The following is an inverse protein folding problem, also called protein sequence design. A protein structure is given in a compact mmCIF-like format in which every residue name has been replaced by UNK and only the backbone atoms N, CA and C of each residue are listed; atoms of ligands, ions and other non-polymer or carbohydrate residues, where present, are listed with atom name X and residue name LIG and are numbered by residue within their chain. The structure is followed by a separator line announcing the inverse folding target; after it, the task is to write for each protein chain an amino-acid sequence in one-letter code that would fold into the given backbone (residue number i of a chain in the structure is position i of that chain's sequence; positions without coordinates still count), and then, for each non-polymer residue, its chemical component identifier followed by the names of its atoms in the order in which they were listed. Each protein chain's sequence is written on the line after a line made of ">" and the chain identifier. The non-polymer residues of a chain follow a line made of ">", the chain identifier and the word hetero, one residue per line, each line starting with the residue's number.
data_IF_524051059962
#
_entry.id   IF_524051059962
#
_cell.length_a   1.000
_cell.length_b   1.000
_cell.length_c   1.000
_cell.angle_alpha   90.00
_cell.angle_beta   90.00
_cell.angle_gamma   90.00
#
_symmetry.space_group_name_H-M   'P 1'
#
loop_
_entity.id
_entity.type
_entity.pdbx_description
1 polymer ?
#
# COMPACT_ATOMS: atom_id res chain seq x y z
N UNK A 1 7.37 11.55 0.74
CA UNK A 1 7.54 10.36 -0.11
C UNK A 1 6.77 9.48 -1.00
N UNK A 2 6.47 9.32 -1.91
CA UNK A 2 5.36 8.30 -2.30
C UNK A 2 5.71 7.05 -1.52
N UNK A 3 4.60 6.64 -1.62
CA UNK A 3 4.21 5.32 -0.39
C UNK A 3 4.90 3.98 -2.03
N UNK A 4 5.46 3.31 -1.16
CA UNK A 4 6.07 2.16 -1.99
C UNK A 4 4.85 0.86 -1.76
N UNK A 5 4.58 -0.02 -2.79
CA UNK A 5 4.23 -1.21 -2.37
C UNK A 5 4.93 -2.63 -3.31
N UNK A 6 5.03 -3.24 -2.80
CA UNK A 6 6.20 -4.60 -3.76
C UNK A 6 5.21 -5.91 -4.09
N UNK A 7 5.42 -5.75 -5.52
CA UNK A 7 4.66 -7.19 -5.92
C UNK A 7 5.34 -8.16 -5.57
N UNK A 8 4.99 -8.79 -5.05
CA UNK A 8 5.82 -10.47 -5.11
C UNK A 8 5.01 -11.34 -5.98
N UNK A 9 5.54 -12.71 -5.51
CA UNK A 9 5.10 -13.89 -5.82
C UNK A 9 6.23 -14.84 -6.26
N UNK A 10 5.63 -16.05 -6.76
CA UNK A 10 6.29 -17.10 -7.22
C UNK A 10 6.27 -16.81 -8.84
N UNK A 11 7.42 -17.19 -9.90
CA UNK A 11 7.25 -17.26 -11.18
C UNK A 11 6.13 -17.59 -11.72
N UNK A 12 5.51 -16.63 -12.52
CA UNK A 12 4.44 -17.27 -13.75
C UNK A 12 3.24 -16.90 -13.09
N UNK A 13 2.99 -16.26 -11.87
CA UNK A 13 1.44 -16.10 -10.84
C UNK A 13 0.95 -14.89 -11.77
N UNK A 14 1.78 -13.96 -12.88
CA UNK A 14 0.82 -13.10 -13.37
C UNK A 14 1.83 -11.63 -12.87
N UNK A 15 2.82 -11.54 -11.94
CA UNK A 15 3.14 -10.48 -11.43
C UNK A 15 3.17 -9.68 -12.61
N UNK A 16 4.37 -9.75 -13.73
CA UNK A 16 4.11 -8.24 -14.67
C UNK A 16 3.36 -8.02 -15.67
N UNK A 17 2.67 -9.10 -15.91
CA UNK A 17 0.78 -8.81 -16.25
C UNK A 17 0.63 -7.79 -15.38
N UNK A 18 0.24 -8.35 -14.16
CA UNK A 18 -0.32 -6.78 -12.99
C UNK A 18 0.77 -6.01 -13.21
N UNK A 19 1.83 -5.93 -12.65
CA UNK A 19 2.79 -4.67 -13.03
C UNK A 19 2.53 -3.53 -14.69
N UNK A 20 2.58 -4.84 -15.58
CA UNK A 20 2.72 -3.57 -16.93
C UNK A 20 1.00 -3.15 -17.10
N UNK A 21 -0.08 -3.55 -16.63
CA UNK A 21 -1.33 -3.56 -16.54
C UNK A 21 -1.76 -2.01 -15.61
N UNK A 22 -1.05 -2.22 -14.47
CA UNK A 22 -1.45 -0.62 -13.64
C UNK A 22 -0.40 0.31 -13.82
N UNK A 23 0.99 0.11 -14.68
CA UNK A 23 1.82 0.82 -14.98
C UNK A 23 1.45 1.84 -16.70
N UNK A 24 0.16 1.11 -17.55
CA UNK A 24 -0.01 1.43 -18.63
C UNK A 24 -1.40 2.43 -17.99
N UNK A 25 -2.36 2.12 -16.75
CA UNK A 25 -2.97 2.69 -16.42
C UNK A 25 -2.99 4.05 -15.54
N UNK A 26 -1.78 4.24 -15.53
CA UNK A 26 -1.04 4.83 -14.66
C UNK A 26 -0.82 6.47 -15.13
N UNK A 27 -0.50 7.54 -15.07
CA UNK A 27 -0.32 8.51 -15.58
C UNK A 27 1.18 8.38 -15.87
N UNK A 28 1.78 8.91 -16.98
CA UNK A 28 3.26 9.02 -17.38
C UNK A 28 3.94 9.89 -16.52
N UNK A 29 4.92 9.18 -15.65
CA UNK A 29 5.42 10.34 -14.67
C UNK A 29 6.30 11.30 -14.75
N UNK A 30 6.41 11.85 -15.67
CA UNK A 30 6.77 12.90 -16.56
C UNK A 30 6.02 14.13 -15.96
N UNK A 31 4.83 13.64 -15.55
CA UNK A 31 3.76 15.13 -15.57
C UNK A 31 4.08 14.95 -13.22
N UNK A 32 4.63 14.57 -13.12
CA UNK A 32 4.89 14.62 -11.76
C UNK A 32 6.40 15.30 -11.28
N UNK A 33 6.40 16.27 -10.93
CA UNK A 33 7.87 17.09 -10.25
C UNK A 33 8.21 16.42 -9.13
N UNK A 34 9.86 15.79 -9.07
CA UNK A 34 10.31 15.05 -8.63
C UNK A 34 10.56 13.32 -7.99
N UNK A 35 9.93 12.62 -8.93
CA UNK A 35 9.40 11.54 -9.16
C UNK A 35 10.99 11.35 -9.78
N UNK A 36 11.80 10.04 -9.21
CA UNK A 36 13.31 9.14 -10.00
C UNK A 36 12.33 8.18 -10.28
N UNK A 37 12.47 7.66 -10.96
CA UNK A 37 11.83 6.37 -11.89
C UNK A 37 12.76 5.57 -11.83
N UNK A 38 12.76 4.06 -10.52
CA UNK A 38 13.42 3.33 -10.89
C UNK A 38 13.38 2.30 -11.49
N UNK A 39 14.11 1.42 -12.24
CA UNK A 39 13.79 0.25 -12.99
C UNK A 39 12.70 -0.68 -12.03
N UNK A 40 11.79 -1.10 -12.94
CA UNK A 40 10.60 -2.00 -12.26
C UNK A 40 9.56 -1.56 -11.39
N UNK A 41 9.84 0.30 -11.51
CA UNK A 41 8.78 0.77 -10.17
C UNK A 41 8.09 1.64 -11.23
N UNK A 42 6.68 1.90 -10.85
CA UNK A 42 5.38 2.51 -11.75
C UNK A 42 4.91 3.42 -10.96
N UNK A 43 4.56 4.33 -10.95
CA UNK A 43 3.81 5.37 -9.93
C UNK A 43 2.63 5.49 -10.77
N UNK A 44 1.24 5.14 -9.70
CA UNK A 44 -0.30 4.72 -9.97
C UNK A 44 -1.27 5.97 -9.54
N UNK A 45 -2.17 6.33 -10.15
CA UNK A 45 -2.67 7.69 -9.33
C UNK A 45 -3.77 6.61 -8.42
N UNK A 46 -3.96 7.05 -7.34
CA UNK A 46 -5.31 6.64 -6.88
C UNK A 46 -7.00 7.07 -7.07
N UNK A 47 -7.73 6.24 -7.33
CA UNK A 47 -8.65 6.64 -7.88
C UNK A 47 -9.74 7.64 -6.99
N UNK A 48 -10.27 8.21 -7.29
CA UNK A 48 -11.02 9.09 -6.32
C UNK A 48 -12.01 10.00 -7.04
N UNK A 49 -13.00 9.93 -6.85
CA UNK A 49 -14.06 10.29 -8.04
C UNK A 49 -14.60 11.52 -7.14
N UNK A 50 -14.10 11.95 -5.64
CA UNK A 50 -14.72 13.12 -4.86
C UNK A 50 -13.67 14.44 -5.90
N UNK A 51 -12.20 13.97 -5.87
CA UNK A 51 -11.59 15.03 -6.36
C UNK A 51 -12.44 15.74 -7.98
N UNK A 52 -12.72 14.96 -8.70
CA UNK A 52 -13.42 15.29 -9.70
C UNK A 52 -14.95 15.72 -9.44
N UNK A 53 -15.60 15.54 -8.46
CA UNK A 53 -16.67 16.31 -8.14
C UNK A 53 -16.43 18.08 -7.55
N UNK A 54 -15.30 17.75 -6.66
CA UNK A 54 -15.08 19.01 -5.94
C UNK A 54 -14.39 19.87 -7.29
N UNK A 55 -13.60 19.24 -8.65
CA UNK A 55 -12.92 19.98 -9.58
C UNK A 55 -14.64 20.84 -10.35
N UNK A 56 -15.37 19.77 -10.72
CA UNK A 56 -16.45 20.25 -11.18
C UNK A 56 -17.22 21.59 -10.73
N UNK A 57 -17.19 21.61 -9.28
CA UNK A 57 -17.44 22.99 -8.71
C UNK A 57 -16.82 24.06 -8.69
N UNK A 58 -14.76 24.12 -8.36
CA UNK A 58 -14.37 24.72 -8.45
C UNK A 58 -13.84 25.42 -9.77
N UNK A 59 -14.19 24.37 -10.79
CA UNK A 59 -13.62 25.09 -11.82
C UNK A 59 -11.63 24.87 -12.49
N UNK A 60 -11.24 24.39 -11.58
CA UNK A 60 -9.67 25.04 -11.61
C UNK A 60 -8.96 24.64 -12.54
N UNK A 61 -7.60 25.45 -12.68
CA UNK A 61 -7.06 25.12 -14.04
C UNK A 61 -5.96 23.89 -14.28
N UNK A 62 -5.67 23.53 -12.91
CA UNK A 62 -5.29 22.20 -13.17
C UNK A 62 -6.20 20.87 -11.63
N UNK A 63 -6.37 19.66 -12.16
CA UNK A 63 -6.63 18.57 -10.92
C UNK A 63 -5.26 18.11 -10.55
N UNK A 64 -5.05 17.79 -9.64
CA UNK A 64 -3.77 16.92 -9.35
C UNK A 64 -4.04 15.64 -8.52
N UNK A 65 -4.24 14.34 -8.70
CA UNK A 65 -4.83 13.25 -8.23
C UNK A 65 -3.56 12.73 -6.85
N UNK A 66 -3.70 12.27 -5.69
CA UNK A 66 -2.77 11.45 -5.45
C UNK A 66 -2.14 10.19 -5.56
N UNK A 67 -1.06 9.42 -5.60
CA UNK A 67 -0.47 8.71 -5.91
C UNK A 67 0.42 7.45 -5.02
N UNK A 68 0.61 6.02 -5.70
CA UNK A 68 0.98 5.32 -5.02
C UNK A 68 1.95 4.83 -6.09
N UNK A 69 3.34 3.99 -5.60
CA UNK A 69 4.15 3.57 -6.25
C UNK A 69 4.39 2.23 -6.21
N UNK A 70 4.10 1.35 -7.24
CA UNK A 70 4.13 -0.34 -7.20
C UNK A 70 5.62 -0.47 -7.80
N UNK A 71 6.17 -1.37 -7.04
CA UNK A 71 7.69 -2.02 -7.44
C UNK A 71 7.25 -3.62 -7.75
N UNK A 72 7.73 -3.85 -9.35
CA UNK A 72 7.55 -5.68 -9.85
C UNK A 72 9.05 -6.23 -9.21
N UNK A 73 8.82 -6.60 -8.05
CA UNK A 73 9.76 -7.29 -7.66
C UNK A 73 10.26 -8.96 -8.25
N UNK A 74 11.17 -8.90 -8.39
CA UNK A 74 11.55 -10.49 -9.54
C UNK A 74 11.00 -11.40 -8.65
N UNK A 75 10.58 -12.66 -9.49
CA UNK A 75 9.89 -13.54 -8.72
C UNK A 75 11.06 -14.80 -7.91
N UNK A 76 10.42 -14.71 -6.72
CA UNK A 76 11.10 -15.64 -5.48
C UNK A 76 11.00 -16.96 -5.94
N UNK A 77 12.08 -17.93 -5.99
CA UNK A 77 12.04 -19.15 -5.55
C UNK A 77 12.76 -19.70 -4.23
N UNK A 78 12.16 -20.93 -4.29
CA UNK A 78 12.73 -21.24 -2.52
C UNK A 78 14.10 -22.00 -2.52
N UNK A 79 14.80 -21.46 -1.74
CA UNK A 79 15.95 -21.29 -1.56
C UNK A 79 16.85 -19.89 -1.42
N UNK A 80 16.34 -19.09 -1.83
CA UNK A 80 16.96 -17.50 -2.28
C UNK A 80 16.97 -17.14 -1.04
N UNK A 81 16.74 -16.93 0.50
CA UNK A 81 17.46 -16.68 1.33
C UNK A 81 19.21 -17.15 1.95
N UNK A 82 19.54 -18.45 1.04
CA UNK A 82 20.69 -18.82 1.27
C UNK A 82 21.20 -19.13 0.24
N UNK A 83 21.37 -18.27 -1.24
CA UNK A 83 21.61 -18.19 -2.38
C UNK A 83 22.23 -16.86 -2.60
N UNK A 84 23.61 -17.09 -3.16
CA UNK A 84 24.77 -15.86 -3.62
C UNK A 84 23.92 -14.92 -4.90
N UNK A 85 23.24 -13.81 -4.75
CA UNK A 85 23.15 -13.02 -5.78
C UNK A 85 22.10 -12.90 -6.15
N UNK A 86 20.91 -13.41 -7.16
CA UNK A 86 19.63 -12.91 -6.73
C UNK A 86 18.65 -12.96 -5.88
N UNK A 87 18.55 -13.46 -5.11
CA UNK A 87 17.67 -13.73 -3.79
C UNK A 87 17.63 -12.68 -3.02
N UNK A 88 19.18 -12.35 -2.58
CA UNK A 88 19.70 -10.63 -1.76
C UNK A 88 19.37 -9.83 -2.27
N UNK A 89 19.02 -9.61 -3.58
CA UNK A 89 18.64 -8.67 -4.38
C UNK A 89 17.08 -8.57 -4.08
N UNK A 90 16.29 -9.46 -4.47
CA UNK A 90 14.60 -9.85 -4.24
C UNK A 90 14.77 -9.27 -2.53
N UNK A 91 15.22 -9.61 -1.49
CA UNK A 91 14.93 -9.50 -0.06
C UNK A 91 15.50 -7.80 0.10
N UNK A 92 16.11 -7.76 -0.36
CA UNK A 92 16.64 -5.83 -0.60
C UNK A 92 15.53 -5.22 -1.21
N UNK A 93 14.97 -5.29 -2.65
CA UNK A 93 14.03 -5.16 -3.31
C UNK A 93 13.02 -4.40 -1.80
N UNK A 94 12.43 -5.76 -1.59
CA UNK A 94 11.27 -5.71 -0.29
C UNK A 94 11.27 -4.69 0.85
N UNK A 95 12.72 -4.72 1.56
CA UNK A 95 13.01 -3.83 2.69
C UNK A 95 12.74 -2.59 1.95
N UNK A 96 13.01 -1.71 0.94
CA UNK A 96 12.77 -0.46 0.95
C UNK A 96 11.02 -0.28 0.43
N UNK A 97 9.98 -1.26 0.40
CA UNK A 97 8.59 -1.34 -0.06
C UNK A 97 8.24 -0.59 1.63
N UNK A 98 7.06 -0.11 1.97
CA UNK A 98 6.55 -0.21 2.72
C UNK A 98 4.86 -1.63 3.07
N UNK A 99 4.94 -1.77 1.95
CA UNK A 99 3.82 -3.06 2.19
C UNK A 99 4.14 -3.83 0.99
N UNK A 100 3.29 -5.21 1.01
CA UNK A 100 3.68 -6.15 0.41
C UNK A 100 2.13 -6.76 -0.16
N UNK A 101 2.59 -6.91 -1.87
CA UNK A 101 1.25 -6.97 -2.53
C UNK A 101 1.21 -8.80 -3.43
N UNK A 102 0.91 -9.62 -2.21
CA UNK A 102 1.15 -11.21 -2.86
C UNK A 102 0.23 -11.68 -3.82
N UNK A 103 0.96 -12.02 -5.28
CA UNK A 103 0.53 -12.35 -6.07
C UNK A 103 0.32 -13.76 -6.09
N UNK A 104 -1.41 -14.25 -6.36
CA UNK A 104 -1.72 -15.66 -6.09
C UNK A 104 -1.91 -16.06 -7.17
N UNK A 105 -1.35 -17.54 -7.85
CA UNK A 105 -2.10 -18.23 -9.22
C UNK A 105 -3.20 -18.72 -8.72
N UNK A 106 -4.62 -18.58 -8.66
CA UNK A 106 -6.23 -19.02 -8.55
C UNK A 106 -6.42 -19.36 -10.12
N UNK A 107 -6.07 -19.90 -10.94
CA UNK A 107 -6.66 -20.67 -12.13
C UNK A 107 -5.66 -21.57 -13.04
N UNK A 108 -6.39 -21.98 -13.75
CA UNK A 108 -5.43 -23.31 -14.56
C UNK A 108 -5.21 -22.66 -15.66
N UNK A 109 -4.25 -22.86 -16.02
CA UNK A 109 -3.80 -22.69 -17.85
C UNK A 109 -2.48 -23.70 -18.14
N UNK A 110 -2.84 -24.99 -19.10
CA UNK A 110 -2.08 -25.67 -19.65
C UNK A 110 -0.76 -24.97 -20.24
N UNK A 111 -1.05 -23.94 -20.93
CA UNK A 111 -0.14 -23.04 -21.56
C UNK A 111 1.41 -22.25 -20.84
N UNK A 112 0.70 -22.13 -19.19
CA UNK A 112 1.80 -21.35 -18.12
C UNK A 112 1.90 -22.76 -17.34
N UNK A 113 3.07 -23.11 -17.21
CA UNK A 113 4.22 -23.34 -16.67
C UNK A 113 4.26 -23.25 -15.44
N UNK A 114 3.78 -23.94 -13.93
CA UNK A 114 3.55 -24.07 -12.81
C UNK A 114 5.24 -24.44 -12.17
N UNK A 115 5.74 -23.36 -11.35
CA UNK A 115 7.50 -24.00 -10.49
C UNK A 115 7.12 -25.25 -10.48
N UNK A 116 6.10 -25.64 -9.37
CA UNK A 116 6.00 -26.55 -9.25
C UNK A 116 4.99 -28.16 -9.66
N UNK A 117 4.69 -27.73 -10.97
CA UNK A 117 4.07 -28.61 -11.46
C UNK A 117 2.64 -28.95 -10.89
N UNK A 118 2.16 -28.12 -10.29
CA UNK A 118 0.90 -27.83 -9.32
C UNK A 118 0.46 -26.66 -8.90
N UNK A 119 -0.63 -26.40 -9.32
CA UNK A 119 -1.43 -25.25 -8.44
C UNK A 119 -1.34 -25.40 -7.27
N UNK A 120 -1.18 -25.23 -6.28
CA UNK A 120 -1.52 -24.91 -4.46
C UNK A 120 -0.94 -23.70 -3.88
N UNK A 121 -1.97 -22.49 -3.72
CA UNK A 121 -2.07 -21.70 -3.25
C UNK A 121 -1.28 -21.62 -1.70
N UNK A 122 -1.96 -22.72 -1.02
CA UNK A 122 -1.22 -22.74 0.35
C UNK A 122 0.39 -22.60 0.47
N UNK A 123 0.97 -23.83 -0.54
CA UNK A 123 2.03 -24.19 -0.80
C UNK A 123 2.86 -22.65 -1.19
N UNK A 124 2.33 -21.74 -2.29
CA UNK A 124 2.68 -20.80 -2.88
C UNK A 124 2.94 -19.70 -2.05
N UNK A 125 2.37 -19.51 -1.23
CA UNK A 125 2.19 -18.47 0.07
C UNK A 125 3.11 -18.95 1.08
N UNK A 126 2.85 -20.14 1.67
CA UNK A 126 3.91 -20.75 2.38
C UNK A 126 5.74 -20.46 2.25
N UNK A 127 5.75 -20.56 0.84
CA UNK A 127 7.05 -20.79 0.21
C UNK A 127 7.53 -19.36 0.34
N UNK A 128 7.05 -18.24 0.29
CA UNK A 128 7.06 -17.03 -0.59
C UNK A 128 7.19 -16.41 1.27
N UNK A 129 6.43 -16.65 2.43
CA UNK A 129 6.25 -16.53 3.92
C UNK A 129 7.50 -16.86 4.42
N UNK A 130 7.74 -18.21 4.24
CA UNK A 130 9.50 -18.88 4.97
C UNK A 130 10.56 -18.40 4.45
N UNK A 131 10.79 -17.66 3.33
CA UNK A 131 12.37 -17.57 2.80
C UNK A 131 12.07 -15.54 3.33
N UNK A 132 10.96 -15.23 3.98
CA UNK A 132 10.86 -13.58 4.66
C UNK A 132 11.42 -14.19 6.08
N UNK A 133 10.79 -15.34 6.03
CA UNK A 133 10.74 -15.58 7.95
C UNK A 133 12.49 -15.84 7.76
N UNK A 134 12.75 -16.69 7.53
CA UNK A 134 14.85 -17.00 7.27
C UNK A 134 15.42 -15.45 7.19
N UNK A 135 15.18 -14.66 6.14
CA UNK A 135 15.99 -13.75 6.25
C UNK A 135 16.10 -12.87 7.50
N UNK A 136 14.67 -12.72 8.10
CA UNK A 136 14.55 -11.82 9.31
C UNK A 136 14.82 -12.95 10.38
N UNK A 137 14.58 -14.09 10.67
CA UNK A 137 15.31 -14.97 11.93
C UNK A 137 16.88 -14.85 11.79
N UNK A 138 17.88 -14.71 10.32
CA UNK A 138 19.42 -14.28 10.73
C UNK A 138 19.35 -12.91 10.89
N UNK A 139 18.68 -12.16 10.50
CA UNK A 139 18.59 -10.73 10.86
C UNK A 139 18.41 -10.21 12.54
N UNK A 140 17.23 -11.05 13.05
CA UNK A 140 17.19 -11.09 14.36
C UNK A 140 18.49 -11.93 15.67
N UNK A 141 18.43 -12.99 14.46
CA UNK A 141 19.93 -13.30 15.63
C UNK A 141 21.21 -12.90 15.87
N UNK A 142 21.70 -11.81 14.85
CA UNK A 142 22.77 -11.38 14.87
C UNK A 142 22.09 -10.38 15.74
N UNK A 143 21.50 -9.15 15.92
CA UNK A 143 21.15 -8.37 17.13
C UNK A 143 20.80 -9.09 17.79
N UNK A 144 20.48 -10.05 17.94
CA UNK A 144 19.62 -10.30 19.72
C UNK A 144 21.73 -11.09 20.22
N UNK A 145 22.58 -11.35 19.19
CA UNK A 145 23.46 -11.44 20.27
C UNK A 145 24.33 -10.56 20.32
N UNK A 146 23.86 -9.51 19.75
CA UNK A 146 24.70 -8.23 20.25
C UNK A 146 24.48 -7.49 21.07
N UNK A 147 23.35 -7.27 21.31
CA UNK A 147 22.27 -6.58 22.43
C UNK A 147 22.94 -7.68 23.41
N UNK A 148 22.37 -8.73 23.74
CA UNK A 148 22.42 -9.52 24.58
C UNK A 148 23.52 -9.21 25.39
N UNK A 149 24.95 -9.11 24.62
CA UNK A 149 26.48 -8.41 25.18
C UNK A 149 26.13 -7.25 26.07
N UNK A 150 25.29 -6.39 25.27
CA UNK A 150 25.18 -4.80 25.89
C UNK A 150 24.11 -4.75 27.06
N UNK A 151 23.10 -6.11 27.34
CA UNK A 151 22.22 -6.41 28.09
C UNK A 151 22.98 -6.71 29.29
N UNK A 152 23.74 -7.55 29.51
CA UNK A 152 24.71 -8.03 30.92
C UNK A 152 25.44 -6.70 31.27
N UNK A 153 25.68 -5.64 30.70
CA UNK A 153 26.56 -4.66 31.59
C UNK A 153 25.65 -4.06 32.31
N UNK A 154 24.43 -3.85 32.44
CA UNK A 154 22.91 -3.57 33.03
C UNK A 154 22.29 -2.65 32.26
N UNK A 155 22.36 -2.40 30.93
CA UNK A 155 21.51 -1.38 30.24
C UNK A 155 19.96 -2.02 30.35
N UNK A 156 18.95 -1.07 30.74
CA UNK A 156 17.59 -1.55 30.56
C UNK A 156 17.11 -1.26 29.67
N UNK A 157 17.83 -0.88 28.44
CA UNK A 157 17.20 -0.69 27.18
C UNK A 157 17.37 -2.15 26.51
N UNK A 158 18.87 -2.28 26.43
CA UNK A 158 19.07 -3.21 26.05
C UNK A 158 18.00 -4.95 26.84
N UNK A 159 18.06 -4.72 27.73
CA UNK A 159 17.55 -6.09 27.92
C UNK A 159 15.95 -5.87 27.88
N UNK A 160 15.14 -4.32 27.66
CA UNK A 160 14.07 -4.55 26.83
C UNK A 160 13.51 -5.29 25.56
N UNK A 161 14.92 -4.80 24.58
CA UNK A 161 15.21 -5.06 23.56
C UNK A 161 15.54 -6.63 23.21
N UNK A 162 16.26 -6.66 24.14
CA UNK A 162 16.19 -8.78 23.97
C UNK A 162 14.98 -9.78 24.53
N UNK A 163 13.96 -9.06 25.66
CA UNK A 163 12.96 -9.80 25.18
C UNK A 163 11.94 -9.80 24.07
N UNK A 164 12.30 -8.70 23.23
CA UNK A 164 11.18 -8.76 22.26
C UNK A 164 11.94 -9.52 20.83
N UNK A 165 13.22 -9.69 20.70
CA UNK A 165 13.96 -10.41 20.08
C UNK A 165 13.36 -11.90 20.28
N UNK A 166 13.69 -12.13 21.65
CA UNK A 166 13.56 -13.43 21.89
C UNK A 166 12.35 -14.08 21.17
N UNK A 167 11.26 -13.56 21.69
CA UNK A 167 10.18 -13.29 21.10
C UNK A 167 9.63 -13.41 19.62
N UNK A 168 10.40 -12.57 19.05
CA UNK A 168 10.01 -12.22 17.60
C UNK A 168 10.86 -13.61 17.10
N UNK A 169 12.44 -13.97 17.75
CA UNK A 169 13.16 -15.37 17.03
C UNK A 169 12.20 -16.28 17.44
N UNK A 170 11.37 -16.84 18.41
CA UNK A 170 10.71 -18.07 18.75
C UNK A 170 9.53 -18.09 17.45
N UNK A 171 8.92 -17.06 17.31
CA UNK A 171 8.17 -16.78 16.39
C UNK A 171 8.14 -17.37 15.07
N UNK A 172 9.37 -16.74 14.29
CA UNK A 172 10.48 -16.97 13.32
C UNK A 172 10.10 -17.93 13.07
N UNK A 173 11.11 -18.87 14.08
CA UNK A 173 11.04 -20.19 14.42
C UNK A 173 10.19 -20.73 13.70
N UNK A 174 8.96 -21.00 13.83
CA UNK A 174 7.96 -21.60 13.41
C UNK A 174 7.87 -21.08 12.37
N UNK A 175 8.08 -20.14 11.40
CA UNK A 175 7.76 -19.97 10.18
C UNK A 175 6.50 -18.78 10.15
N UNK A 176 6.48 -18.38 11.22
CA UNK A 176 5.54 -17.02 11.48
C UNK A 176 5.68 -15.76 11.40
N UNK A 177 5.19 -15.23 10.49
CA UNK A 177 5.44 -13.65 10.13
C UNK A 177 5.83 -12.80 11.81
N UNK A 178 6.36 -11.65 11.81
CA UNK A 178 6.27 -10.99 12.76
C UNK A 178 4.94 -9.79 13.29
N UNK A 179 4.45 -9.83 12.06
CA UNK A 179 3.47 -8.64 11.93
C UNK A 179 2.28 -9.50 12.73
N UNK A 180 2.38 -11.10 12.89
CA UNK A 180 0.96 -11.39 13.49
C UNK A 180 1.36 -11.66 15.24
N UNK A 181 2.48 -11.26 15.57
CA UNK A 181 2.64 -11.13 17.34
C UNK A 181 1.93 -10.17 17.58
N UNK A 182 1.07 -9.72 18.75
CA UNK A 182 0.70 -8.54 18.75
C UNK A 182 1.63 -7.67 20.14
N UNK A 183 2.45 -6.86 18.99
CA UNK A 183 3.36 -5.85 20.28
C UNK A 183 3.12 -4.85 19.93
N UNK A 184 3.67 -4.51 21.32
CA UNK A 184 3.04 -3.09 21.53
C UNK A 184 3.33 -2.02 20.58
N UNK A 185 3.43 -0.88 20.18
CA UNK A 185 3.93 0.60 19.37
C UNK A 185 5.74 0.78 19.92
N UNK A 186 5.75 0.37 21.63
CA UNK A 186 7.22 0.32 22.01
C UNK A 186 8.06 -0.59 21.54
N UNK A 187 7.26 -2.14 21.95
CA UNK A 187 8.09 -3.41 21.16
C UNK A 187 8.24 -3.16 19.40
N UNK A 188 7.55 -3.04 19.11
CA UNK A 188 7.64 -2.45 17.77
C UNK A 188 9.09 -1.48 17.23
N UNK A 189 8.69 -0.33 17.84
CA UNK A 189 9.79 0.66 17.88
C UNK A 189 11.55 -0.13 17.87
N UNK A 190 11.51 -1.00 19.02
CA UNK A 190 12.71 -1.74 19.04
C UNK A 190 12.80 -2.80 18.26
N UNK A 191 12.19 -2.97 17.23
CA UNK A 191 12.63 -3.52 16.19
C UNK A 191 12.95 -2.82 15.02
N UNK A 192 12.81 -1.48 15.52
CA UNK A 192 12.70 -0.48 13.85
C UNK A 192 14.01 -0.28 12.83
N UNK A 193 14.53 -0.62 13.90
CA UNK A 193 16.06 -0.74 13.20
C UNK A 193 16.43 -1.74 12.42
N UNK A 194 15.83 -3.13 12.39
CA UNK A 194 15.97 -4.30 11.76
C UNK A 194 15.79 -4.31 10.42
N UNK A 195 14.83 -3.47 10.10
CA UNK A 195 14.01 -3.24 8.98
C UNK A 195 13.51 -4.60 8.42
N UNK A 196 12.68 -5.25 9.45
CA UNK A 196 12.36 -7.16 9.29
C UNK A 196 11.44 -6.88 8.06
N UNK A 197 11.15 -7.45 6.94
CA UNK A 197 10.32 -8.13 5.89
C UNK A 197 8.96 -8.18 6.31
N UNK A 198 8.89 -9.22 7.52
CA UNK A 198 7.59 -9.90 8.04
C UNK A 198 6.97 -9.04 8.99
N UNK A 199 7.59 -8.23 9.25
CA UNK A 199 6.69 -6.87 10.31
C UNK A 199 5.70 -6.46 9.14
N UNK A 200 6.33 -5.97 8.02
CA UNK A 200 5.59 -5.49 6.68
C UNK A 200 3.95 -5.70 6.79
N UNK A 201 3.03 -4.73 6.30
CA UNK A 201 1.59 -5.26 6.04
C UNK A 201 1.61 -6.19 4.61
N UNK A 202 1.16 -6.90 4.43
CA UNK A 202 0.46 -8.16 3.52
C UNK A 202 -0.70 -7.90 2.69
N UNK A 203 -1.09 -7.78 1.50
CA UNK A 203 -2.43 -8.12 1.29
C UNK A 203 -2.44 -9.09 0.15
N UNK A 204 -3.02 -9.80 -0.09
CA UNK A 204 -3.19 -11.15 -1.09
C UNK A 204 -3.51 -10.50 -2.28
N UNK A 205 -3.26 -10.57 -3.30
CA UNK A 205 -3.99 -10.47 -5.03
C UNK A 205 -3.89 -11.91 -5.78
N UNK A 206 -5.57 -12.47 -5.56
CA UNK A 206 -5.83 -14.02 -6.19
C UNK A 206 -6.18 -13.21 -7.60
N UNK A 207 -5.26 -13.84 -8.46
CA UNK A 207 -5.13 -13.76 -9.89
C UNK A 207 -5.86 -15.53 -10.69
N UNK A 208 -7.13 -14.93 -11.21
CA UNK A 208 -8.52 -16.07 -11.28
C UNK A 208 -8.02 -15.66 -12.58
N UNK A 209 -8.78 -16.60 -13.06
CA UNK A 209 -9.85 -16.85 -14.82
C UNK A 209 -11.16 -15.88 -15.05
N UNK A 210 -10.91 -15.57 -16.02
CA UNK A 210 -12.72 -14.64 -16.09
C UNK A 210 -13.70 -15.55 -15.48
N UNK A 211 -14.03 -16.25 -15.44
CA UNK A 211 -15.47 -17.04 -14.29
C UNK A 211 -14.73 -17.96 -13.48
N UNK A 212 -13.31 -17.10 -12.39
CA UNK A 212 -12.96 -17.83 -11.72
C UNK A 212 -13.32 -16.83 -9.96
N UNK A 213 -13.95 -16.07 -10.52
CA UNK A 213 -14.56 -14.99 -9.28
C UNK A 213 -15.28 -15.74 -8.18
N UNK A 214 -15.90 -16.99 -9.03
CA UNK A 214 -17.01 -17.48 -8.04
C UNK A 214 -16.84 -19.15 -7.74
N UNK A 215 -17.13 -20.24 -7.07
CA UNK A 215 -17.02 -21.33 -7.06
C UNK A 215 -15.50 -21.82 -7.40
N UNK A 216 -14.56 -21.00 -6.87
CA UNK A 216 -12.93 -21.21 -6.98
C UNK A 216 -12.61 -21.49 -5.87
N UNK A 217 -11.82 -22.92 -5.59
CA UNK A 217 -11.05 -23.79 -4.18
C UNK A 217 -9.88 -22.81 -4.16
N UNK A 218 -9.34 -22.56 -5.37
CA UNK A 218 -8.16 -21.69 -4.85
C UNK A 218 -8.00 -20.74 -4.59
N UNK A 219 -9.26 -19.66 -5.05
CA UNK A 219 -9.24 -18.18 -4.41
C UNK A 219 -9.89 -18.78 -2.82
N UNK A 220 -10.72 -19.31 -2.55
CA UNK A 220 -11.03 -19.75 -1.26
C UNK A 220 -9.96 -19.83 -0.14
N UNK A 221 -9.19 -20.51 -0.71
CA UNK A 221 -7.95 -20.88 -0.30
C UNK A 221 -6.91 -19.96 0.25
N UNK A 222 -7.01 -18.70 -0.73
CA UNK A 222 -6.57 -17.76 -0.29
C UNK A 222 -7.07 -16.77 0.64
N UNK A 223 -8.20 -17.02 0.79
CA UNK A 223 -9.20 -16.39 1.33
C UNK A 223 -9.02 -16.54 3.13
N UNK A 224 -9.04 -18.24 2.99
CA UNK A 224 -8.66 -18.65 4.18
C UNK A 224 -7.60 -18.11 5.27
N UNK A 225 -6.59 -18.74 4.10
CA UNK A 225 -5.19 -17.70 4.98
C UNK A 225 -5.16 -16.14 5.26
N UNK A 226 -5.87 -15.51 4.45
CA UNK A 226 -5.82 -14.28 4.55
C UNK A 226 -6.72 -13.63 5.83
N UNK A 227 -8.05 -14.12 6.26
CA UNK A 227 -8.65 -14.44 7.08
C UNK A 227 -7.95 -14.78 8.43
N UNK A 228 -7.31 -15.82 9.07
CA UNK A 228 -6.22 -15.70 9.44
C UNK A 228 -5.14 -15.43 9.57
N UNK A 229 -4.35 -14.71 9.28
CA UNK A 229 -3.82 -13.42 9.47
C UNK A 229 -4.45 -12.01 8.92
N UNK A 230 -5.65 -11.59 8.98
CA UNK A 230 -6.49 -11.01 9.30
C UNK A 230 -5.86 -9.49 7.87
N UNK A 231 -5.44 -10.44 6.65
CA UNK A 231 -5.13 -9.63 5.47
C UNK A 231 -6.07 -9.25 4.48
N UNK A 232 -5.89 -8.59 3.97
CA UNK A 232 -6.86 -8.15 3.01
C UNK A 232 -6.68 -9.35 1.44
N UNK A 233 -7.98 -9.84 0.88
CA UNK A 233 -7.63 -10.20 -1.01
C UNK A 233 -8.49 -9.77 -1.30
N UNK A 234 -7.68 -9.27 -2.51
CA UNK A 234 -8.50 -8.75 -3.74
C UNK A 234 -8.10 -9.64 -4.88
N UNK A 235 -9.26 -10.30 -5.46
CA UNK A 235 -9.52 -11.62 -6.67
C UNK A 235 -9.63 -10.64 -7.92
N UNK A 236 -8.62 -10.51 -9.07
CA UNK A 236 -8.59 -10.03 -10.13
C UNK A 236 -8.43 -11.01 -11.20
N UNK A 237 -8.94 -10.77 -12.42
CA UNK A 237 -8.04 -11.22 -13.94
C UNK A 237 -6.95 -10.69 -14.24
N UNK A 238 -5.78 -10.81 -14.43
CA UNK A 238 -4.83 -9.86 -14.37
C UNK A 238 -4.58 -10.00 -16.14
N UNK A 239 -5.26 -11.15 -16.87
CA UNK A 239 -5.60 -10.86 -18.14
C UNK A 239 -6.47 -9.54 -18.47
N UNK A 240 -7.82 -10.08 -18.27
CA UNK A 240 -9.21 -9.19 -18.48
C UNK A 240 -8.19 -7.11 -18.03
N UNK A 241 -7.73 -7.38 -16.77
CA UNK A 241 -7.07 -5.82 -16.56
C UNK A 241 -6.21 -5.56 -17.75
N UNK A 242 -5.30 -6.10 -18.32
CA UNK A 242 -4.42 -6.19 -19.57
C UNK A 242 -4.90 -5.59 -20.51
N UNK A 243 -6.28 -6.34 -20.81
CA UNK A 243 -7.30 -5.61 -21.81
C UNK A 243 -7.88 -4.35 -21.48
N UNK A 244 -8.26 -4.46 -20.43
CA UNK A 244 -9.07 -2.88 -19.69
C UNK A 244 -8.23 -1.66 -19.76
N UNK A 245 -6.68 -1.92 -19.68
CA UNK A 245 -5.87 -0.82 -19.72
C UNK A 245 -5.34 -0.45 -21.21
N UNK A 246 -6.09 -0.89 -22.44
CA UNK A 246 -5.76 -1.16 -23.38
C UNK A 246 -6.77 0.06 -24.31
N UNK A 247 -8.02 0.10 -23.64
CA UNK A 247 -8.72 0.86 -23.92
C UNK A 247 -9.13 1.88 -23.74
N UNK A 248 -10.16 3.02 -24.55
CA UNK A 248 -9.99 4.63 -24.35
C UNK A 248 -11.41 4.36 -23.00
N UNK A 249 -11.25 5.38 -22.58
CA UNK A 249 -12.10 5.74 -21.54
C UNK A 249 -13.70 5.44 -21.75
N UNK A 250 -14.05 5.87 -22.99
CA UNK A 250 -15.59 5.20 -23.47
C UNK A 250 -15.81 3.67 -23.42
N UNK A 251 -14.98 3.18 -24.36
CA UNK A 251 -14.73 1.52 -24.55
C UNK A 251 -14.35 0.95 -23.22
N UNK A 252 -14.17 1.22 -22.43
CA UNK A 252 -13.64 0.83 -21.01
C UNK A 252 -15.08 0.89 -20.44
N UNK A 253 -15.95 1.82 -20.32
CA UNK A 253 -16.75 1.98 -19.10
C UNK A 253 -18.03 1.02 -20.05
N UNK A 254 -17.78 0.25 -21.87
CA UNK A 254 -19.22 -0.31 -22.09
C UNK A 254 -18.47 -1.98 -21.93
N UNK A 255 -16.97 -2.13 -21.79
CA UNK A 255 -16.45 -3.66 -21.62
C UNK A 255 -16.60 -3.83 -20.24
N UNK A 256 -16.94 -2.58 -19.22
CA UNK A 256 -16.92 -3.22 -17.71
C UNK A 256 -18.20 -3.56 -17.58
N UNK A 257 -19.35 -2.98 -17.99
CA UNK A 257 -20.58 -2.81 -18.32
C UNK A 257 -21.02 -4.62 -18.42
N UNK A 258 -20.92 -4.84 -19.79
CA UNK A 258 -20.82 -6.28 -20.41
C UNK A 258 -20.13 -7.40 -19.86
N UNK A 259 -19.32 -6.90 -18.82
CA UNK A 259 -18.96 -7.92 -17.91
C UNK A 259 -19.44 -7.75 -16.59
N UNK A 260 -20.50 -6.87 -16.24
CA UNK A 260 -20.80 -6.63 -14.94
C UNK A 260 -20.40 -6.19 -14.16
N UNK A 261 -19.52 -5.25 -14.24
CA UNK A 261 -18.36 -4.90 -13.10
C UNK A 261 -18.20 -3.35 -13.44
N UNK A 262 -18.75 -3.15 -11.82
CA UNK A 262 -18.93 -1.67 -11.97
C UNK A 262 -17.68 -1.15 -11.70
N UNK A 263 -16.45 -1.51 -11.50
CA UNK A 263 -14.89 -0.94 -11.61
C UNK A 263 -13.88 -1.87 -11.76
N UNK A 264 -13.13 -1.25 -12.76
CA UNK A 264 -11.89 -2.13 -12.95
C UNK A 264 -11.29 -3.04 -11.63
N UNK A 265 -10.47 -3.86 -11.65
CA UNK A 265 -10.13 -4.35 -10.61
C UNK A 265 -8.86 -3.86 -10.08
N UNK A 266 -8.44 -3.69 -10.89
CA UNK A 266 -6.80 -2.40 -10.85
C UNK A 266 -6.90 -1.45 -9.94
N UNK A 267 -8.19 -0.39 -10.21
CA UNK A 267 -8.69 0.49 -9.08
C UNK A 267 -8.88 -0.55 -7.82
N UNK A 268 -9.72 -0.98 -7.74
CA UNK A 268 -10.09 -1.94 -5.94
C UNK A 268 -8.41 -2.49 -5.67
N UNK A 269 -7.19 -3.02 -6.28
CA UNK A 269 -6.18 -3.44 -6.15
C UNK A 269 -5.17 -2.14 -5.40
N UNK A 270 -5.24 -0.93 -6.02
CA UNK A 270 -4.60 0.36 -5.75
C UNK A 270 -5.42 0.96 -4.16
N UNK A 271 -7.01 0.82 -4.04
CA UNK A 271 -7.01 1.33 -3.01
C UNK A 271 -6.79 -0.07 -2.00
N UNK A 272 -6.73 -1.15 -2.11
CA UNK A 272 -6.53 -2.14 -0.97
C UNK A 272 -5.48 -1.80 -0.54
N UNK A 273 -4.31 -1.05 -1.22
CA UNK A 273 -2.44 -1.04 -0.91
C UNK A 273 -2.68 0.10 -0.33
N UNK A 274 -3.34 1.33 -0.51
CA UNK A 274 -3.70 2.75 -0.07
C UNK A 274 -4.17 2.28 1.52
N UNK A 275 -5.24 1.45 1.55
CA UNK A 275 -6.11 1.17 2.74
C UNK A 275 -5.22 -0.10 3.98
N UNK A 276 -4.06 -0.59 2.91
CA UNK A 276 -3.46 -1.37 4.08
C UNK A 276 -2.18 -0.46 4.53
N UNK A 277 -1.68 0.32 3.91
CA UNK A 277 -0.80 1.48 4.50
C UNK A 277 -1.29 2.36 5.40
N UNK A 278 -2.24 2.40 6.13
CA UNK A 278 -3.27 3.18 7.11
C UNK A 278 -2.72 5.17 6.24
N UNK A 279 -3.51 5.19 5.31
CA UNK A 279 -3.88 6.12 4.37
C UNK A 279 -5.02 6.48 4.19
N UNK A 280 -5.43 8.25 4.37
CA UNK A 280 -5.83 8.68 3.82
C UNK A 280 -6.07 9.65 2.90
N UNK A 281 -6.98 10.17 2.15
CA UNK A 281 -7.28 11.50 1.40
C UNK A 281 -7.40 13.09 1.78
N UNK A 282 -7.04 13.79 2.27
CA UNK A 282 -7.44 15.49 1.94
C UNK A 282 -7.26 16.05 1.23
N UNK A 283 -8.08 17.42 0.66
CA UNK A 283 -8.18 17.81 -0.49
C UNK A 283 -8.12 19.42 0.10
N UNK A 284 -7.52 20.14 -1.00
CA UNK A 284 -6.77 21.16 -1.05
C UNK A 284 -7.81 21.81 -2.66
N UNK A 285 -8.74 23.08 -2.31
CA UNK A 285 -9.63 23.19 -3.59
C UNK A 285 -9.32 24.98 -4.07
N UNK A 286 -8.45 25.08 -4.98
CA UNK A 286 -8.65 26.62 -5.46
C UNK A 286 -8.71 27.04 -6.66
N UNK A 287 -8.94 27.86 -6.98
CA UNK A 287 -9.17 28.53 -8.68
C UNK A 287 -7.78 27.71 -9.45
N UNK A 288 -6.22 28.14 -8.72
CA UNK A 288 -5.07 27.08 -9.23
C UNK A 288 -5.06 25.74 -9.49
N UNK A 289 -5.77 25.07 -8.44
CA UNK A 289 -5.56 23.72 -8.47
C UNK A 289 -6.72 23.20 -7.46
N UNK A 290 -7.31 21.77 -7.69
CA UNK A 290 -7.66 20.94 -6.87
C UNK A 290 -7.08 19.70 -6.92
N UNK A 291 -6.25 19.64 -5.84
CA UNK A 291 -5.32 18.53 -5.28
C UNK A 291 -5.75 17.88 -4.07
N UNK A 292 -5.51 16.32 -4.40
CA UNK A 292 -5.30 15.27 -3.60
C UNK A 292 -4.15 15.43 -2.83
N UNK A 293 -4.57 14.86 -0.94
CA UNK A 293 -3.15 14.92 -0.41
C UNK A 293 -2.84 13.30 0.20
N UNK A 294 -2.30 12.59 0.86
CA UNK A 294 -1.89 11.64 1.13
C UNK A 294 -1.46 11.91 2.28
N UNK A 295 -2.22 11.37 3.39
CA UNK A 295 -1.62 11.36 5.01
C UNK A 295 -2.20 10.26 5.55
N UNK A 296 -1.11 9.86 6.58
CA UNK A 296 -1.58 8.61 7.57
C UNK A 296 -2.77 9.08 8.20
N UNK A 297 -3.87 7.61 8.51
CA UNK A 297 -5.03 8.08 9.38
C UNK A 297 -4.50 8.04 10.85
N UNK A 298 -5.05 9.42 11.41
CA UNK A 298 -4.72 9.75 12.58
C UNK A 298 -3.66 10.94 12.60
N UNK A 299 -3.20 11.37 11.30
CA UNK A 299 -2.71 12.78 11.33
C UNK A 299 -3.24 13.74 11.47
N UNK A 300 -2.65 15.05 12.72
CA UNK A 300 -2.94 16.16 12.68
C UNK A 300 -2.96 16.99 11.81
N UNK A 301 -3.33 18.30 12.10
CA UNK A 301 -3.52 19.22 11.05
C UNK A 301 -2.53 19.66 10.45
N UNK A 302 -1.17 20.16 11.65
CA UNK A 302 0.31 20.41 11.31
C UNK A 302 1.13 19.42 10.40
N UNK A 303 0.51 18.08 10.92
CA UNK A 303 1.37 16.82 9.98
C UNK A 303 0.88 16.62 8.58
N UNK A 304 -0.34 16.88 8.50
CA UNK A 304 -1.49 17.28 7.07
C UNK A 304 -0.62 18.55 6.47
N UNK A 305 -0.45 19.44 6.46
CA UNK A 305 0.36 20.71 6.52
C UNK A 305 1.65 20.49 5.98
N UNK A 306 2.65 19.72 6.73
CA UNK A 306 3.91 19.16 6.19
C UNK A 306 3.81 18.59 5.04
N UNK A 307 2.94 17.79 4.49
CA UNK A 307 2.82 17.00 3.56
C UNK A 307 2.75 17.82 2.03
N UNK A 308 2.21 19.52 2.40
CA UNK A 308 2.36 20.10 1.51
C UNK A 308 3.70 20.56 1.46
N UNK A 309 4.23 21.14 2.42
CA UNK A 309 5.68 21.91 2.65
C UNK A 309 5.79 21.99 4.00
N UNK A 310 7.01 21.67 4.69
CA UNK A 310 7.77 21.50 5.64
C UNK A 310 7.53 22.50 6.58
N UNK A 311 7.71 24.10 6.06
CA UNK A 311 7.75 24.96 6.44
C UNK A 311 6.22 25.58 7.01
N UNK A 312 5.17 24.60 6.37
CA UNK A 312 4.03 24.96 7.07
C UNK A 312 3.06 24.57 8.26
N UNK A 313 4.02 23.57 8.56
CA UNK A 313 4.24 22.45 9.51
C UNK A 313 4.76 23.51 10.79
N UNK A 314 6.06 24.11 10.80
CA UNK A 314 6.34 25.19 11.70
C UNK A 314 5.64 26.31 11.95
N UNK A 315 5.26 26.20 10.81
CA UNK A 315 4.19 28.13 10.63
C UNK A 315 2.96 27.68 10.98
N UNK A 316 2.28 26.54 11.74
CA UNK A 316 1.21 26.38 11.27
C UNK A 316 0.30 27.38 12.32
N UNK A 317 -0.93 27.60 12.11
CA UNK A 317 -1.18 28.79 12.98
C UNK A 317 -2.93 28.42 12.58
N UNK A 318 -3.70 27.79 12.21
CA UNK A 318 -4.53 26.87 12.22
C UNK A 318 -5.80 26.74 10.67
N UNK A 319 -5.82 25.64 10.77
CA UNK A 319 -6.57 24.90 9.50
C UNK A 319 -8.23 25.13 9.54
N UNK A 320 -8.48 25.50 8.15
CA UNK A 320 -10.12 26.03 8.06
C UNK A 320 -10.58 24.55 6.94
N UNK A 321 -11.84 23.84 7.65
CA UNK A 321 -11.48 22.88 6.97
C UNK A 321 -12.96 22.86 7.05
N UNK A 322 -13.73 22.36 5.75
CA UNK A 322 -15.15 21.72 5.31
C UNK A 322 -15.03 20.24 5.42
N UNK A 323 -15.66 19.47 5.89
CA UNK A 323 -15.97 18.00 4.94
C UNK A 323 -16.53 17.79 3.68
N UNK A 324 -15.87 17.11 2.92
CA UNK A 324 -16.14 16.59 1.02
C UNK A 324 -17.51 16.95 1.08
N UNK A 325 -18.74 16.39 2.03
CA UNK A 325 -19.88 15.98 1.73
C UNK A 325 -20.59 17.39 1.51
N UNK A 326 -20.25 18.11 3.29
CA UNK A 326 -21.12 19.90 3.39
C UNK A 326 -20.05 20.42 1.95
N UNK A 327 -19.28 20.23 1.40
CA UNK A 327 -18.73 21.27 0.45
C UNK A 327 -19.20 20.91 -0.95
N UNK A 328 -19.72 19.90 -1.00
CA UNK A 328 -20.67 19.46 -2.61
C UNK A 328 -21.95 20.06 -2.22
N UNK A 329 -22.73 19.41 -1.44
CA UNK A 329 -24.25 19.54 -1.02
C UNK A 329 -24.36 21.25 -0.93
N UNK A 330 -23.13 22.33 -0.38
CA UNK A 330 -23.29 23.73 -0.50
C UNK A 330 -22.38 24.40 -1.77
N UNK A 331 -22.62 23.85 -2.66
CA UNK A 331 -21.60 24.21 -3.86
C UNK A 331 -20.37 24.69 -3.67
N UNK A 332 -19.49 24.28 -3.02
CA UNK A 332 -18.49 24.99 -3.04
C UNK A 332 -17.91 25.85 -1.15
N UNK A 333 -16.86 26.46 -1.22
CA UNK A 333 -16.48 27.39 -0.02
C UNK A 333 -17.07 28.27 0.63
N UNK A 334 -18.15 29.35 -0.46
CA UNK A 334 -19.17 30.38 0.14
C UNK A 334 -20.38 29.43 0.59
N UNK A 335 -21.13 28.63 -0.05
CA UNK A 335 -22.02 27.89 0.41
C UNK A 335 -21.84 26.98 1.56
N UNK A 336 -20.89 26.44 2.08
CA UNK A 336 -20.69 26.02 3.08
C UNK A 336 -20.00 26.72 4.38
N UNK A 337 -19.53 28.46 3.68
CA UNK A 337 -19.48 29.17 5.36
C UNK A 337 -20.87 30.03 5.80
N UNK A 338 -21.81 29.99 4.30
CA UNK A 338 -23.21 30.34 4.49
C UNK A 338 -23.78 29.71 5.50
N UNK A 339 -23.43 28.24 4.84
CA UNK A 339 -24.30 27.18 6.42
C UNK A 339 -24.06 26.79 7.36
N UNK A 340 -22.84 27.60 7.40
CA UNK A 340 -21.96 27.48 8.69
C UNK A 340 -21.11 26.40 9.50
N UNK A 341 -21.01 25.29 7.98
CA UNK A 341 -20.23 24.51 7.82
C UNK A 341 -18.49 24.03 8.17
N UNK A 342 -18.16 25.50 7.54
CA UNK A 342 -16.86 26.03 7.39
C UNK A 342 -16.05 25.77 8.98
N UNK A 343 -15.09 25.27 9.61
CA UNK A 343 -15.09 25.23 10.77
C UNK A 343 -13.44 25.64 10.93
N UNK A 344 -12.85 26.02 11.84
CA UNK A 344 -11.55 27.03 12.25
C UNK A 344 -10.98 25.81 13.30
N UNK A 345 -9.73 24.92 12.99
CA UNK A 345 -9.47 23.89 13.74
C UNK A 345 -8.01 24.31 14.41
N UNK A 346 -7.32 23.76 15.59
CA UNK A 346 -6.14 24.40 15.88
C UNK A 346 -5.18 22.73 15.45
N UNK A 347 -4.27 23.02 16.05
CA UNK A 347 -3.08 21.91 16.39
C UNK A 347 -3.39 20.37 16.45
N UNK A 348 -4.62 20.52 17.70
CA UNK A 348 -4.24 19.00 17.74
C UNK A 348 -5.53 18.27 17.35
N UNK A 349 -6.16 18.92 15.80
CA UNK A 349 -7.30 18.59 14.67
C UNK A 349 -6.78 17.32 14.21
N UNK A 350 -7.27 16.49 13.99
CA UNK A 350 -7.29 15.03 13.31
C UNK A 350 -7.69 15.37 12.37
N UNK A 351 -6.98 15.07 10.90
CA UNK A 351 -7.68 15.01 9.95
C UNK A 351 -8.43 14.07 9.46
N UNK A 352 -9.41 13.93 8.88
CA UNK A 352 -10.72 13.14 8.76
C UNK A 352 -10.21 12.74 6.75
N UNK A 353 -10.92 11.48 6.70
CA UNK A 353 -10.73 11.26 4.92
C UNK A 353 -11.95 12.16 4.40
N UNK A 354 -11.66 13.09 3.32
CA UNK A 354 -12.59 13.63 2.80
C UNK A 354 -12.62 14.97 3.14
N UNK A 355 -11.72 14.97 4.27
CA UNK A 355 -12.39 16.95 4.66
C UNK A 355 -10.99 17.67 3.23
N UNK A 356 -11.77 19.15 2.71
CA UNK A 356 -11.10 20.01 1.91
C UNK A 356 -10.89 20.73 3.19
N UNK A 357 -9.31 21.52 2.50
CA UNK A 357 -8.35 22.01 4.08
C UNK A 357 -7.99 23.14 3.58
N UNK A 358 -7.66 24.20 4.08
CA UNK A 358 -7.27 25.66 3.73
C UNK A 358 -6.20 25.50 4.85
N UNK A 359 -5.07 25.79 4.85
CA UNK A 359 -4.24 26.03 5.98
C UNK A 359 -3.47 27.06 6.00
N UNK A 360 -3.86 27.75 7.46
CA UNK A 360 -3.11 29.20 7.43
C UNK A 360 -1.87 29.14 8.08
N UNK A 361 -0.55 29.70 8.07
CA UNK A 361 0.58 29.57 8.38
C UNK A 361 0.95 30.74 8.23
N UNK A 362 2.56 31.24 9.26
CA UNK A 362 2.95 32.49 9.01
C UNK A 362 4.84 31.57 8.94
N UNK A 363 5.53 32.04 8.04
CA UNK A 363 6.87 31.59 7.91
C UNK A 363 7.73 32.90 7.58
#
# INVERSE_FOLDING_TARGET
>A
MAVKCGIVGLPNVGKSTLFNALTKAGIAAENFPFCTIEPNSGIVSIPDERLDKLAAIVVPQKIIPTTMEFTDIAGLVAGASKGEGLGNQFLANIRECDAISHVVRCFEDSNVTHVSDKIDPASDIETINTELALSDLESVEKFLDKTSRVAKSGDKDAQRQVIVLEKAKAHLDEAKPVRSLNLTKEELADLYSLHLLTVKPVMYIANVDEEGFENNPYLDTVTAIAAEEGAQVVAICNKLEAEIAELEDDEKLEFLQDLGMEEPGLDRVIRAGYTLLGLQTYFTAGVKEVRAWTVKVGATAPQAAAVIHTDFEKGFIRAEVVGYQDFVDNNGENGAKDAGKWRLEGKEYIVADGDVIHFRFNV
#
